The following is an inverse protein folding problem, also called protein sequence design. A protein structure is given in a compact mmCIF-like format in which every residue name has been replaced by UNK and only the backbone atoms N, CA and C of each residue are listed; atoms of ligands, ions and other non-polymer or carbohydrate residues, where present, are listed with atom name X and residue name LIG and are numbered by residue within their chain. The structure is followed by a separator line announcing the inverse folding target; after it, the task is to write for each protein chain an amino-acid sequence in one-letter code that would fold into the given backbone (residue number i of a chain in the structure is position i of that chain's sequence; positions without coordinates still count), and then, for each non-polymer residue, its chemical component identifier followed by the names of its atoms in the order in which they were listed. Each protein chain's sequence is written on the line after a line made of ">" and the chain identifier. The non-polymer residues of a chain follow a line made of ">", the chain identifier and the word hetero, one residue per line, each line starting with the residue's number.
data_IF_610750549781
#
_entry.id   IF_610750549781
#
_cell.length_a   1.000
_cell.length_b   1.000
_cell.length_c   1.000
_cell.angle_alpha   90.00
_cell.angle_beta   90.00
_cell.angle_gamma   90.00
#
_symmetry.space_group_name_H-M   'P 1'
#
loop_
_entity.id
_entity.type
_entity.pdbx_description
1 polymer ?
#
# COMPACT_ATOMS: atom_id res chain seq x y z
N UNK A 1 3.09 4.32 2.89
CA UNK A 1 4.04 5.43 2.98
C UNK A 1 3.16 6.66 2.86
N UNK A 2 3.75 7.55 3.79
CA UNK A 2 2.90 8.74 3.83
C UNK A 2 4.36 10.20 3.45
N UNK A 3 3.24 11.44 2.96
CA UNK A 3 3.91 12.35 2.70
C UNK A 3 4.61 13.36 4.29
N UNK A 4 6.63 13.77 3.89
CA UNK A 4 6.93 14.22 5.06
C UNK A 4 6.10 15.48 5.75
N UNK A 5 5.60 16.58 4.80
CA UNK A 5 4.96 17.33 5.09
C UNK A 5 3.17 17.40 5.52
N UNK A 6 2.93 15.71 6.13
CA UNK A 6 1.78 15.72 7.02
C UNK A 6 1.51 16.65 8.44
N UNK A 7 2.29 17.11 9.08
CA UNK A 7 2.16 17.69 9.86
C UNK A 7 1.94 19.32 9.62
N UNK A 8 2.34 19.41 8.09
CA UNK A 8 1.73 21.08 8.09
C UNK A 8 0.56 20.95 7.61
N UNK A 9 0.47 20.12 6.59
CA UNK A 9 -1.19 19.88 5.49
C UNK A 9 -2.39 18.84 5.69
N UNK A 10 -1.54 18.11 6.71
CA UNK A 10 -2.69 17.14 7.07
C UNK A 10 -2.57 15.62 6.27
N UNK A 11 -3.30 14.85 6.99
CA UNK A 11 -4.30 13.68 5.78
C UNK A 11 -5.43 13.97 5.21
N UNK A 12 -5.75 13.89 4.29
CA UNK A 12 -5.19 13.15 3.34
C UNK A 12 -4.32 13.78 2.05
N UNK A 13 -4.09 15.38 2.68
CA UNK A 13 -3.42 15.99 2.12
C UNK A 13 -2.07 15.80 1.39
N UNK A 14 -1.10 15.44 2.02
CA UNK A 14 -0.17 14.68 2.19
C UNK A 14 0.17 14.08 1.25
N UNK A 15 -0.59 12.89 0.73
CA UNK A 15 -1.04 11.85 0.27
C UNK A 15 -0.49 10.56 1.01
N UNK A 16 -0.70 9.35 0.82
CA UNK A 16 -0.31 8.20 0.66
C UNK A 16 -0.23 6.89 0.05
N UNK A 17 1.08 6.37 0.07
CA UNK A 17 1.01 5.50 -0.92
C UNK A 17 1.44 4.02 0.04
N UNK A 18 -0.07 3.30 -0.28
CA UNK A 18 0.18 1.53 0.14
C UNK A 18 1.03 0.34 -1.05
N UNK A 19 2.17 0.51 -0.44
CA UNK A 19 2.96 -0.76 -1.31
C UNK A 19 2.13 -2.14 -1.45
N UNK A 20 1.92 -2.82 -0.14
CA UNK A 20 1.37 -3.40 0.39
C UNK A 20 0.38 -3.62 1.58
N UNK A 21 -0.72 -4.06 1.57
CA UNK A 21 -1.69 -4.08 2.67
C UNK A 21 -2.17 -5.92 2.67
N UNK A 22 -2.29 -6.43 3.45
CA UNK A 22 -2.71 -7.80 3.47
C UNK A 22 -3.76 -7.50 5.13
N UNK A 23 -5.29 -8.18 4.40
CA UNK A 23 -6.01 -8.82 5.38
C UNK A 23 -5.65 -10.03 5.86
N UNK A 24 -5.38 -10.61 7.58
CA UNK A 24 -5.42 -11.88 7.81
C UNK A 24 -6.29 -13.27 7.45
N UNK A 25 -7.87 -12.24 7.22
CA UNK A 25 -9.14 -13.29 6.74
C UNK A 25 -9.03 -13.87 5.06
N UNK A 26 -8.25 -12.95 4.52
CA UNK A 26 -8.15 -12.87 2.88
C UNK A 26 -6.45 -13.14 2.98
N UNK A 27 -5.96 -14.12 3.08
CA UNK A 27 -4.42 -14.18 3.52
C UNK A 27 -3.73 -14.43 2.16
N UNK A 28 -4.48 -14.95 1.32
CA UNK A 28 -3.94 -15.06 -0.40
C UNK A 28 -3.94 -13.55 -1.41
N UNK A 29 -4.19 -12.61 -0.65
CA UNK A 29 -4.65 -11.32 -1.10
C UNK A 29 -4.31 -10.23 -0.94
N UNK A 30 -3.49 -9.22 -1.80
CA UNK A 30 -2.70 -8.11 -1.46
C UNK A 30 -3.56 -6.79 -1.73
N UNK A 31 -3.48 -5.73 -1.29
CA UNK A 31 -4.21 -4.58 -2.15
C UNK A 31 -2.81 -3.47 -1.44
N UNK A 32 -2.56 -2.66 -2.76
CA UNK A 32 -1.76 -1.65 -3.15
C UNK A 32 -2.64 -0.43 -3.31
N UNK A 33 -2.68 0.78 -2.53
CA UNK A 33 -3.63 1.71 -2.83
C UNK A 33 -3.16 3.21 -2.91
N UNK A 34 -3.48 3.93 -3.18
CA UNK A 34 -2.67 5.41 -3.23
C UNK A 34 -4.07 6.38 -2.33
N UNK A 35 -4.12 7.19 -1.48
CA UNK A 35 -4.66 8.07 -0.84
C UNK A 35 -4.19 9.64 -1.01
N UNK A 36 -5.31 10.35 -1.91
CA UNK A 36 -5.44 11.85 -1.51
C UNK A 36 -6.36 12.56 -1.45
N UNK A 37 -6.33 13.83 -1.77
CA UNK A 37 -7.47 15.11 -1.56
C UNK A 37 -8.51 14.36 -2.47
N UNK A 38 -9.50 14.45 -2.23
CA UNK A 38 -10.82 13.52 -2.82
C UNK A 38 -10.93 12.05 -3.49
N UNK A 39 -9.99 11.83 -3.08
CA UNK A 39 -9.33 9.77 -2.93
C UNK A 39 -9.08 9.70 -2.23
N UNK A 40 -9.80 9.34 -1.02
CA UNK A 40 -8.79 8.86 0.95
C UNK A 40 -9.98 7.69 1.54
N UNK A 41 -9.47 7.71 2.44
CA UNK A 41 -10.42 6.53 3.15
C UNK A 41 -10.66 5.33 1.98
N UNK A 42 -11.75 4.52 2.44
CA UNK A 42 -12.29 3.84 1.48
C UNK A 42 -12.69 4.11 0.07
N UNK A 43 -12.29 5.75 -0.43
CA UNK A 43 -12.21 6.11 -1.44
C UNK A 43 -11.06 5.94 -2.15
N UNK A 44 -10.29 5.29 -1.81
CA UNK A 44 -8.66 5.22 -1.91
C UNK A 44 -9.05 4.83 -3.47
N UNK A 45 -8.08 4.90 -3.92
CA UNK A 45 -7.57 4.28 -5.66
C UNK A 45 -6.81 2.96 -5.55
N UNK A 46 -7.45 2.05 -5.34
CA UNK A 46 -6.93 0.48 -5.05
C UNK A 46 -6.56 -0.51 -6.47
N UNK A 47 -6.11 -1.48 -5.95
CA UNK A 47 -5.94 -2.62 -6.92
C UNK A 47 -5.24 -3.89 -5.72
N UNK A 48 -5.88 -5.29 -6.73
CA UNK A 48 -5.64 -6.25 -5.59
C UNK A 48 -4.82 -6.88 -6.67
N UNK A 49 -4.07 -7.89 -5.69
CA UNK A 49 -3.65 -9.24 -6.06
C UNK A 49 -3.68 -10.92 -5.86
N UNK A 50 -4.32 -11.69 -6.08
CA UNK A 50 -4.54 -12.81 -5.72
C UNK A 50 -3.37 -13.62 -5.84
N UNK A 51 -3.09 -14.62 -5.16
CA UNK A 51 -1.97 -15.85 -5.02
C UNK A 51 -3.20 -16.68 -6.16
N UNK A 52 -2.61 -17.98 -6.84
CA UNK A 52 -3.51 -18.73 -7.56
C UNK A 52 -3.90 -19.69 -6.04
N UNK A 53 -2.68 -20.09 -5.18
CA UNK A 53 -2.52 -20.94 -4.10
C UNK A 53 -1.41 -20.62 -3.00
N UNK A 54 -2.05 -21.16 -1.88
CA UNK A 54 -1.03 -20.94 -0.32
C UNK A 54 -1.70 -19.36 -0.43
N UNK A 55 -0.79 -18.43 0.18
CA UNK A 55 -0.99 -17.29 1.40
C UNK A 55 0.47 -16.57 1.34
N UNK A 56 0.34 -15.61 1.45
CA UNK A 56 1.44 -14.64 1.67
C UNK A 56 2.22 -15.07 2.57
N UNK A 57 1.80 -15.33 3.95
CA UNK A 57 2.39 -15.70 4.91
C UNK A 57 3.46 -17.32 4.92
N UNK A 58 3.02 -17.91 3.60
CA UNK A 58 3.73 -19.06 3.30
C UNK A 58 5.32 -18.99 3.47
N UNK A 59 5.98 -17.80 2.39
CA UNK A 59 7.10 -17.62 1.96
C UNK A 59 7.64 -16.46 2.00
N UNK A 60 8.33 -15.69 1.76
CA UNK A 60 9.22 -14.44 1.85
C UNK A 60 8.67 -14.18 0.45
N UNK A 61 8.37 -12.78 0.29
CA UNK A 61 7.79 -12.07 -1.27
C UNK A 61 8.46 -10.80 -1.63
N UNK A 62 8.43 -10.75 -2.87
CA UNK A 62 9.01 -8.97 -2.65
C UNK A 62 7.75 -8.55 -3.47
N UNK A 63 7.29 -7.39 -2.63
CA UNK A 63 6.36 -6.35 -3.10
C UNK A 63 7.47 -4.97 -3.14
N UNK A 64 7.36 -4.70 -4.34
CA UNK A 64 7.81 -3.28 -5.27
C UNK A 64 6.73 -2.47 -6.08
N UNK A 65 7.18 -0.93 -5.71
CA UNK A 65 6.77 0.04 -6.52
C UNK A 65 7.67 0.75 -7.08
N UNK A 66 7.28 1.43 -8.47
CA UNK A 66 8.41 2.00 -9.40
C UNK A 66 7.52 3.16 -9.84
N UNK A 67 8.09 4.46 -9.31
CA UNK A 67 7.55 5.82 -8.53
C UNK A 67 8.17 6.98 -9.45
N UNK A 68 7.39 7.38 -10.58
CA UNK A 68 7.93 8.99 -11.31
C UNK A 68 7.14 9.60 -11.10
N UNK A 69 7.23 10.80 -11.78
CA UNK A 69 6.36 12.14 -11.82
C UNK A 69 5.31 11.86 -12.88
N UNK A 70 4.66 10.85 -13.40
CA UNK A 70 3.69 10.49 -14.26
C UNK A 70 2.57 9.22 -13.78
N UNK A 71 3.48 8.50 -12.83
CA UNK A 71 2.76 7.35 -12.65
C UNK A 71 3.40 6.49 -11.31
N UNK A 72 2.44 5.84 -10.41
CA UNK A 72 2.79 4.85 -9.67
C UNK A 72 2.19 2.97 -9.65
N UNK A 73 3.51 2.41 -10.47
CA UNK A 73 3.06 0.99 -10.46
C UNK A 73 3.63 -0.12 -9.80
N UNK A 74 2.73 -1.00 -9.37
CA UNK A 74 3.12 -2.06 -8.12
C UNK A 74 3.22 -3.37 -8.40
N UNK A 75 4.00 -3.96 -7.97
CA UNK A 75 4.50 -5.24 -8.39
C UNK A 75 4.36 -6.00 -7.09
N UNK A 76 4.34 -7.33 -7.54
CA UNK A 76 4.85 -8.76 -6.56
C UNK A 76 5.11 -9.66 -6.97
N UNK A 77 6.63 -9.99 -6.60
CA UNK A 77 7.44 -11.03 -7.46
C UNK A 77 7.71 -10.51 -8.91
N UNK A 78 7.92 -9.21 -8.92
CA UNK A 78 8.48 -8.80 -10.19
C UNK A 78 7.45 -8.60 -11.10
N UNK A 79 6.23 -9.16 -11.16
CA UNK A 79 4.72 -9.26 -11.59
C UNK A 79 4.25 -7.61 -11.40
N UNK A 80 4.09 -6.92 -12.30
CA UNK A 80 3.29 -5.74 -12.02
C UNK A 80 1.61 -6.08 -12.11
N UNK A 81 0.83 -5.69 -11.57
CA UNK A 81 -0.57 -5.52 -11.14
C UNK A 81 -1.62 -4.34 -11.15
N UNK A 82 -0.90 -3.33 -10.65
CA UNK A 82 -1.73 -2.48 -10.35
C UNK A 82 -0.87 -0.80 -11.13
N UNK A 83 -1.71 -0.02 -11.84
CA UNK A 83 -0.61 0.90 -12.07
C UNK A 83 -1.65 2.27 -12.11
N UNK A 84 -1.33 3.45 -11.22
CA UNK A 84 -1.92 4.45 -10.90
C UNK A 84 -1.19 5.84 -11.75
N UNK A 85 -2.14 6.29 -13.09
CA UNK A 85 -0.83 7.05 -13.45
C UNK A 85 -1.84 8.79 -12.98
N UNK A 86 -1.15 10.00 -13.08
CA UNK A 86 -1.29 10.92 -12.51
C UNK A 86 -2.66 11.75 -13.70
N UNK A 87 -2.37 11.35 -14.88
CA UNK A 87 -4.09 11.98 -16.06
C UNK A 87 -5.15 11.54 -15.11
N UNK A 88 -5.08 9.64 -14.72
CA UNK A 88 -6.03 9.39 -13.94
C UNK A 88 -6.61 9.58 -12.71
N UNK A 89 -5.43 10.04 -11.94
CA UNK A 89 -5.93 10.68 -10.87
C UNK A 89 -6.71 12.18 -10.65
N UNK A 90 -5.78 13.04 -11.63
CA UNK A 90 -6.18 14.00 -11.61
C UNK A 90 -7.69 14.62 -11.96
N UNK A 91 -8.36 13.14 -13.01
CA UNK A 91 -9.79 13.43 -12.60
C UNK A 91 -10.98 12.77 -11.72
N UNK A 92 -10.24 12.49 -10.67
CA UNK A 92 -10.65 12.80 -9.30
C UNK A 92 -9.99 13.74 -8.29
N UNK A 93 -9.46 13.99 -7.81
CA UNK A 93 -8.53 15.29 -7.28
C UNK A 93 -7.32 15.32 -7.91
N UNK A 94 -6.42 16.27 -6.48
CA UNK A 94 -5.43 16.86 -6.93
C UNK A 94 -4.11 15.62 -6.60
N UNK A 95 -3.03 15.83 -7.51
CA UNK A 95 -1.80 14.32 -7.63
C UNK A 95 -1.12 15.18 -6.46
N UNK A 96 -0.75 14.60 -5.40
CA UNK A 96 0.00 14.89 -4.26
C UNK A 96 1.45 13.65 -3.73
N UNK A 97 1.63 13.41 -5.21
CA UNK A 97 3.00 12.48 -4.92
C UNK A 97 4.08 12.93 -5.85
N UNK A 98 4.43 14.15 -5.73
CA UNK A 98 5.43 14.99 -6.45
C UNK A 98 5.76 15.98 -5.09
N UNK A 99 6.59 14.91 -3.90
CA UNK A 99 7.31 15.73 -2.87
C UNK A 99 7.93 14.27 -1.86
N UNK A 100 8.83 14.67 -1.13
CA UNK A 100 9.54 13.73 -0.74
C UNK A 100 8.38 12.41 0.65
N UNK A 101 8.53 11.43 0.28
CA UNK A 101 7.43 10.70 1.43
C UNK A 101 8.40 9.98 2.42
N UNK A 102 8.27 9.37 3.56
CA UNK A 102 8.53 8.16 4.14
C UNK A 102 7.90 6.53 4.40
N UNK A 103 8.77 6.12 4.86
CA UNK A 103 8.09 4.03 4.40
C UNK A 103 7.75 4.03 6.56
N UNK A 104 6.87 3.63 6.37
CA UNK A 104 5.64 2.70 7.54
C UNK A 104 6.00 1.50 6.94
N UNK A 105 6.21 1.16 8.35
CA UNK A 105 6.05 -0.88 7.88
C UNK A 105 5.45 -1.12 9.88
N UNK A 106 4.65 -1.34 9.28
CA UNK A 106 3.79 -2.25 11.05
C UNK A 106 2.72 -3.46 11.19
N UNK A 107 2.18 -4.00 11.58
CA UNK A 107 1.50 -4.83 11.63
C UNK A 107 0.18 -4.41 12.85
N UNK A 108 -0.89 -4.00 12.29
CA UNK A 108 -2.50 -3.35 12.86
C UNK A 108 -3.12 -4.65 13.12
N UNK A 109 -3.35 -4.84 14.44
CA UNK A 109 -4.75 -5.66 15.28
C UNK A 109 -5.75 -4.84 15.27
N UNK A 110 -6.87 -5.77 14.43
CA UNK A 110 -8.18 -5.46 14.57
C UNK A 110 -8.40 -3.40 13.55
N UNK A 111 -9.12 -3.05 13.44
CA UNK A 111 -9.72 -1.32 12.69
C UNK A 111 -11.10 -2.14 11.94
N UNK A 112 -11.68 -0.65 11.20
CA UNK A 112 -12.91 -0.94 10.33
C UNK A 112 -12.29 -1.95 9.54
N UNK A 113 -11.83 -1.69 8.54
CA UNK A 113 -11.35 -2.52 7.27
C UNK A 113 -10.91 -4.20 7.67
N UNK A 114 -10.06 -4.41 8.60
CA UNK A 114 -9.57 -5.44 8.83
C UNK A 114 -10.21 -6.65 9.38
N UNK A 115 -11.66 -5.90 9.91
CA UNK A 115 -12.32 -6.19 11.15
C UNK A 115 -11.58 -6.59 12.12
N UNK A 116 -11.91 -6.86 13.47
CA UNK A 116 -11.70 -7.32 15.00
C UNK A 116 -11.19 -8.32 14.97
N UNK A 117 -10.17 -8.82 15.73
CA UNK A 117 -9.81 -10.23 15.72
C UNK A 117 -11.19 -10.91 16.57
N UNK A 118 -11.23 -11.92 16.75
CA UNK A 118 -12.11 -13.22 16.74
C UNK A 118 -11.44 -14.21 17.68
N UNK A 119 -12.41 -14.91 17.93
CA UNK A 119 -11.71 -16.72 19.01
C UNK A 119 -11.24 -17.48 17.89
N UNK A 120 -10.94 -17.22 16.63
CA UNK A 120 -10.49 -17.73 15.77
C UNK A 120 -9.00 -17.18 15.40
N UNK A 121 -8.65 -15.90 15.64
CA UNK A 121 -7.42 -15.40 15.82
C UNK A 121 -6.12 -16.13 16.44
N UNK A 122 -5.43 -16.36 15.90
CA UNK A 122 -4.14 -17.38 15.96
C UNK A 122 -2.98 -15.69 16.76
N UNK A 123 -2.45 -16.13 17.86
CA UNK A 123 -1.58 -14.96 18.54
C UNK A 123 -0.58 -16.39 19.00
N UNK A 124 1.01 -15.25 18.83
CA UNK A 124 1.23 -14.32 18.51
C UNK A 124 1.49 -14.05 16.89
N UNK A 125 1.21 -13.26 16.15
CA UNK A 125 1.57 -12.80 15.14
C UNK A 125 2.72 -12.15 14.28
N UNK A 126 3.59 -12.02 13.11
CA UNK A 126 4.97 -11.29 13.38
C UNK A 126 4.58 -11.10 11.66
N UNK A 127 5.51 -10.01 11.18
CA UNK A 127 5.91 -9.36 10.06
C UNK A 127 7.76 -9.26 9.76
N UNK A 128 7.84 -9.88 8.81
CA UNK A 128 9.30 -10.57 9.18
C UNK A 128 10.11 -9.49 7.99
N UNK A 129 10.39 -8.47 7.69
CA UNK A 129 11.26 -7.93 6.97
C UNK A 129 12.63 -8.22 6.51
N UNK A 130 12.93 -9.28 5.07
CA UNK A 130 14.58 -9.10 5.19
C UNK A 130 15.15 -8.21 4.50
N UNK A 131 14.60 -7.27 3.79
CA UNK A 131 15.17 -5.99 3.49
C UNK A 131 14.02 -4.79 3.01
N UNK A 132 14.19 -3.80 2.85
CA UNK A 132 14.20 -2.72 2.02
C UNK A 132 15.13 -2.25 1.06
N UNK A 133 14.76 -1.78 0.33
CA UNK A 133 15.91 -1.39 -0.47
C UNK A 133 15.27 0.22 -1.61
N UNK A 134 15.68 1.00 -1.78
CA UNK A 134 15.63 1.87 -2.76
C UNK A 134 16.82 2.48 -3.77
N UNK A 135 15.78 2.28 -5.01
CA UNK A 135 16.86 2.72 -5.98
C UNK A 135 16.24 4.19 -6.79
N UNK A 136 17.33 4.83 -7.76
CA UNK A 136 17.08 5.86 -8.07
C UNK A 136 17.57 5.66 -9.33
N UNK A 137 16.50 5.84 -10.46
CA UNK A 137 16.54 5.84 -12.11
C UNK A 137 17.67 6.93 -12.04
N UNK A 138 18.85 6.29 -13.09
CA UNK A 138 19.86 7.24 -13.95
C UNK A 138 19.51 7.35 -15.33
#
# INVERSE_FOLDING_TARGET
>A
MLGQDIDVVGWPECGEIDIMENIGREPATIHATIHGPNYSGAGGISGSYSLKKGRFADHFHRFAMEWDPHQIAFFVDGTAYFTVTRAAVEKRGKWVYDHPFYLLLNVAVGGSWPGDPDSSSIYPQSLLVDYVRVYQRR
#
